data_IF_634476238536
#
_entry.id   IF_634476238536
#
_cell.length_a   1.000
_cell.length_b   1.000
_cell.length_c   1.000
_cell.angle_alpha   90.00
_cell.angle_beta   90.00
_cell.angle_gamma   90.00
#
_symmetry.space_group_name_H-M   'P 1'
#
loop_
_entity.id
_entity.type
_entity.pdbx_description
1 polymer ?
#
# COMPACT_ATOMS: atom_id res chain seq x y z
N UNK A 1 -17.50 12.65 22.08
CA UNK A 1 -16.07 11.73 21.95
C UNK A 1 -16.18 10.43 21.83
N UNK A 2 -15.86 9.63 20.53
CA UNK A 2 -15.80 8.48 19.93
C UNK A 2 -14.46 7.64 20.09
N UNK A 3 -14.92 6.56 20.99
CA UNK A 3 -13.31 5.61 21.31
C UNK A 3 -13.67 4.52 20.41
N UNK A 4 -12.32 4.09 19.53
CA UNK A 4 -12.28 2.99 18.81
C UNK A 4 -11.15 2.43 19.35
N UNK A 5 -11.14 1.07 19.15
CA UNK A 5 -10.23 0.02 19.86
C UNK A 5 -9.90 -0.84 18.61
N UNK A 6 -8.73 -1.32 18.65
CA UNK A 6 -7.92 -2.59 17.81
C UNK A 6 -7.00 -3.00 18.49
N UNK A 7 -6.01 -3.57 17.76
CA UNK A 7 -5.31 -4.17 18.15
C UNK A 7 -3.80 -3.20 18.20
N UNK A 8 -3.21 -3.01 19.21
CA UNK A 8 -1.84 -2.13 18.84
C UNK A 8 -0.56 -3.19 18.47
N UNK A 9 0.46 -2.57 17.92
CA UNK A 9 1.69 -3.35 17.49
C UNK A 9 2.58 -2.74 18.50
N UNK A 10 2.52 -1.62 18.56
CA UNK A 10 3.57 -1.07 19.42
C UNK A 10 3.03 0.00 20.47
N UNK A 11 4.01 0.40 21.00
CA UNK A 11 3.27 0.97 22.87
C UNK A 11 3.63 2.78 22.70
N UNK A 12 3.55 3.44 21.45
CA UNK A 12 3.85 4.89 21.27
C UNK A 12 2.18 5.53 21.59
N UNK A 13 2.59 6.88 21.50
CA UNK A 13 1.15 7.38 21.77
C UNK A 13 1.34 9.27 20.94
N UNK A 14 0.64 9.35 20.10
CA UNK A 14 1.01 10.49 19.59
C UNK A 14 -1.10 11.16 19.33
N UNK A 15 -0.95 12.51 19.24
CA UNK A 15 -1.79 13.78 18.63
C UNK A 15 -1.67 14.13 17.24
N UNK A 16 -2.69 13.76 16.83
CA UNK A 16 -2.25 14.31 15.07
C UNK A 16 -3.96 14.47 14.35
N UNK A 17 -3.73 14.97 12.97
CA UNK A 17 -5.07 14.91 12.32
C UNK A 17 -4.94 13.67 11.70
N UNK A 18 -5.63 13.35 11.41
CA UNK A 18 -6.43 12.18 10.65
C UNK A 18 -6.21 12.51 9.15
N UNK A 19 -5.72 11.51 8.34
CA UNK A 19 -5.74 11.26 6.98
C UNK A 19 -6.13 10.50 6.19
N UNK A 20 -7.55 10.16 5.86
CA UNK A 20 -8.26 9.29 5.12
C UNK A 20 -7.80 8.66 3.97
N UNK A 21 -6.78 7.65 3.90
CA UNK A 21 -5.93 7.26 2.74
C UNK A 21 -7.30 6.24 2.19
N UNK A 22 -8.08 6.76 0.75
CA UNK A 22 -8.39 5.72 0.40
C UNK A 22 -7.81 5.03 -1.27
N UNK A 23 -7.27 3.76 -1.58
CA UNK A 23 -6.33 3.79 -2.41
C UNK A 23 -7.52 3.83 -4.04
N UNK A 24 -7.34 4.20 -4.75
CA UNK A 24 -7.99 5.09 -5.85
C UNK A 24 -7.41 3.45 -6.92
N UNK A 25 -8.38 2.67 -6.41
CA UNK A 25 -7.98 1.53 -7.94
C UNK A 25 -8.81 2.04 -9.24
N UNK A 26 -7.61 2.44 -10.06
CA UNK A 26 -7.30 2.64 -11.28
C UNK A 26 -8.53 1.64 -12.16
N UNK A 27 -9.79 1.91 -12.51
CA UNK A 27 -10.23 1.09 -13.33
C UNK A 27 -9.15 0.79 -14.74
N UNK A 28 -8.85 -0.62 -14.47
CA UNK A 28 -7.65 -1.15 -16.17
C UNK A 28 -9.17 -1.43 -17.12
N UNK A 29 -8.81 -0.39 -17.99
CA UNK A 29 -9.88 -0.64 -19.29
C UNK A 29 -9.36 -1.68 -20.03
N UNK A 30 -9.94 -2.74 -20.39
CA UNK A 30 -9.57 -3.34 -21.75
C UNK A 30 -9.98 -2.65 -22.93
N UNK A 31 -8.63 -2.96 -23.72
CA UNK A 31 -8.39 -1.98 -24.87
C UNK A 31 -7.80 -3.00 -25.73
N UNK A 32 -8.49 -3.39 -26.57
CA UNK A 32 -7.62 -3.98 -27.86
C UNK A 32 -6.76 -3.53 -28.69
N UNK A 33 -5.81 -4.15 -29.07
CA UNK A 33 -4.30 -3.59 -29.65
C UNK A 33 -4.17 -4.81 -30.98
N UNK A 34 -3.95 -4.03 -31.66
CA UNK A 34 -3.63 -4.38 -33.53
C UNK A 34 -1.91 -4.50 -33.26
N UNK A 35 -1.52 -3.70 -32.41
CA UNK A 35 0.04 -3.70 -32.18
C UNK A 35 0.78 -4.61 -30.85
N UNK A 36 0.69 -5.81 -30.92
CA UNK A 36 1.19 -7.12 -29.90
C UNK A 36 2.21 -6.45 -29.49
N UNK A 37 3.42 -5.79 -30.40
CA UNK A 37 4.78 -6.04 -30.33
C UNK A 37 5.39 -4.71 -29.56
N UNK A 38 4.56 -3.50 -30.02
CA UNK A 38 4.61 -2.01 -29.07
C UNK A 38 4.34 -2.59 -27.73
N UNK A 39 2.88 -3.25 -27.25
CA UNK A 39 2.75 -3.28 -25.97
C UNK A 39 3.18 -4.21 -25.14
N UNK A 40 4.36 -5.07 -25.37
CA UNK A 40 5.11 -5.82 -25.43
C UNK A 40 6.19 -5.20 -24.75
N UNK A 41 6.79 -4.43 -25.78
CA UNK A 41 7.80 -3.65 -25.23
C UNK A 41 7.65 -2.36 -24.79
N UNK A 42 6.07 -2.01 -24.02
CA UNK A 42 5.81 -0.76 -23.35
C UNK A 42 5.75 -1.77 -21.68
N UNK A 43 5.51 -2.75 -21.87
CA UNK A 43 5.56 -3.51 -20.75
C UNK A 43 7.09 -3.90 -20.28
N UNK A 44 7.98 -3.76 -21.24
CA UNK A 44 9.28 -4.23 -21.06
C UNK A 44 9.99 -2.68 -20.07
N UNK A 45 9.45 -1.97 -20.59
CA UNK A 45 9.82 -0.66 -20.33
C UNK A 45 9.60 -0.38 -18.90
N UNK A 46 8.09 -0.91 -18.92
CA UNK A 46 7.43 -0.80 -17.52
C UNK A 46 8.24 -1.56 -16.55
N UNK A 47 8.81 -3.16 -16.80
CA UNK A 47 9.24 -3.52 -15.39
C UNK A 47 10.63 -3.27 -14.91
N UNK A 48 11.34 -2.08 -16.26
CA UNK A 48 12.86 -1.39 -15.87
C UNK A 48 12.50 -0.51 -14.68
N UNK A 49 11.52 0.42 -15.49
CA UNK A 49 11.06 1.68 -14.61
C UNK A 49 10.71 1.18 -12.71
N UNK A 50 9.84 0.19 -13.04
CA UNK A 50 9.74 -0.23 -11.65
C UNK A 50 10.36 -0.68 -10.93
N UNK A 51 11.88 -1.33 -11.32
CA UNK A 51 12.92 -1.65 -10.91
C UNK A 51 13.71 -0.28 -9.82
N UNK A 52 13.86 0.60 -10.83
CA UNK A 52 14.31 1.51 -10.14
C UNK A 52 13.89 2.42 -9.32
N UNK A 53 12.44 2.12 -9.23
CA UNK A 53 11.26 2.27 -8.16
C UNK A 53 11.77 1.63 -7.18
N UNK A 54 11.76 0.56 -7.01
CA UNK A 54 11.78 -0.54 -6.10
C UNK A 54 13.28 -0.58 -5.47
N UNK A 55 14.34 -0.25 -5.97
CA UNK A 55 15.54 -0.24 -5.87
C UNK A 55 15.81 0.99 -4.76
N UNK A 56 14.74 2.59 -5.31
CA UNK A 56 14.63 3.30 -4.40
C UNK A 56 14.19 3.42 -3.46
N UNK A 57 13.37 2.63 -3.32
CA UNK A 57 12.42 2.48 -2.09
C UNK A 57 12.97 1.45 -1.14
N UNK A 58 13.74 0.63 -1.92
CA UNK A 58 14.40 -0.03 -0.94
C UNK A 58 15.17 0.55 0.08
N UNK A 59 16.30 1.51 -0.60
CA UNK A 59 17.22 2.19 -0.05
C UNK A 59 16.95 3.16 0.88
N UNK A 60 16.03 3.88 0.65
CA UNK A 60 15.17 4.80 1.68
C UNK A 60 14.54 3.47 3.11
N UNK A 61 14.17 2.24 2.46
CA UNK A 61 13.52 1.41 3.65
C UNK A 61 14.57 1.52 4.26
N UNK A 62 16.27 0.71 3.95
CA UNK A 62 17.49 0.76 4.37
C UNK A 62 17.86 2.07 5.54
N UNK A 63 17.64 2.75 5.55
CA UNK A 63 17.31 4.42 6.38
C UNK A 63 16.75 4.18 7.23
N UNK A 64 15.25 3.79 6.88
CA UNK A 64 14.18 4.14 8.02
C UNK A 64 13.80 3.09 8.84
N UNK A 65 13.88 1.72 8.64
CA UNK A 65 13.62 0.60 9.25
C UNK A 65 14.60 -0.46 9.02
N UNK A 66 16.07 -0.40 8.06
CA UNK A 66 17.03 -0.93 8.48
C UNK A 66 16.98 -2.42 7.38
N UNK A 67 18.08 -2.78 7.47
CA UNK A 67 18.46 -3.98 6.41
C UNK A 67 17.64 -5.02 6.45
N UNK A 68 17.21 -5.33 7.10
CA UNK A 68 16.72 -7.14 7.72
C UNK A 68 15.10 -7.09 7.13
N UNK A 69 14.52 -5.55 7.21
CA UNK A 69 13.24 -5.29 6.88
C UNK A 69 12.83 -4.65 5.00
N UNK A 70 14.18 -4.37 4.83
CA UNK A 70 14.82 -3.58 3.60
C UNK A 70 14.79 -4.85 2.18
N UNK A 71 14.68 -6.20 3.32
CA UNK A 71 14.52 -7.10 2.12
C UNK A 71 13.50 -7.73 1.24
N UNK A 72 12.18 -7.41 1.97
CA UNK A 72 10.64 -6.81 1.30
C UNK A 72 10.82 -7.02 0.24
N UNK A 73 11.32 -5.82 -0.22
CA UNK A 73 11.65 -5.12 -1.07
C UNK A 73 12.36 -5.73 -2.23
N UNK A 74 13.48 -6.62 -2.17
CA UNK A 74 14.42 -7.39 -2.56
C UNK A 74 13.16 -8.53 -3.14
N UNK A 75 12.64 -9.21 -2.71
CA UNK A 75 11.67 -10.59 -3.19
C UNK A 75 10.97 -9.50 -4.36
N UNK A 76 10.09 -8.19 -4.01
CA UNK A 76 9.79 -7.45 -4.69
C UNK A 76 10.24 -7.45 -5.95
N UNK A 77 11.76 -7.21 -6.23
CA UNK A 77 11.67 -7.07 -6.83
C UNK A 77 12.35 -8.35 -8.49
N UNK A 78 12.62 -9.51 -7.07
CA UNK A 78 12.90 -11.23 -7.98
C UNK A 78 11.32 -11.25 -8.33
N UNK A 79 10.23 -10.99 -7.66
CA UNK A 79 9.13 -11.52 -8.13
C UNK A 79 8.62 -10.24 -9.63
N UNK A 80 8.82 -9.36 -9.60
CA UNK A 80 8.94 -8.57 -11.05
C UNK A 80 9.64 -8.85 -11.92
N UNK A 81 10.72 -9.60 -11.55
CA UNK A 81 11.73 -9.70 -12.77
C UNK A 81 11.49 -11.80 -13.06
N UNK A 82 10.36 -12.13 -12.75
CA UNK A 82 10.01 -13.72 -12.64
C UNK A 82 9.45 -14.40 -14.36
N UNK A 83 10.31 -15.15 -14.64
CA UNK A 83 9.82 -15.04 -15.88
C UNK A 83 8.84 -16.18 -16.24
N UNK A 84 8.08 -16.44 -15.47
CA UNK A 84 6.53 -17.23 -15.23
C UNK A 84 5.85 -15.79 -15.19
N UNK A 85 6.02 -15.21 -14.00
CA UNK A 85 5.27 -13.77 -14.18
C UNK A 85 5.08 -12.60 -15.51
N UNK A 86 6.66 -12.48 -16.09
CA UNK A 86 6.68 -11.58 -17.47
C UNK A 86 5.95 -12.59 -18.32
N UNK A 87 6.32 -13.45 -18.57
CA UNK A 87 6.05 -14.29 -19.88
C UNK A 87 4.23 -14.86 -20.03
N UNK A 88 3.44 -14.99 -18.68
CA UNK A 88 2.42 -14.90 -18.60
C UNK A 88 1.31 -13.85 -18.91
N UNK A 89 2.30 -12.54 -18.62
CA UNK A 89 1.97 -11.31 -19.34
C UNK A 89 2.03 -10.94 -20.53
N UNK A 90 2.99 -10.96 -21.34
CA UNK A 90 3.54 -11.67 -22.63
C UNK A 90 2.29 -12.09 -23.19
N UNK A 91 2.09 -13.45 -22.99
CA UNK A 91 1.11 -14.43 -23.20
C UNK A 91 -0.28 -14.56 -23.29
N UNK A 92 -0.32 -12.65 -22.56
CA UNK A 92 -2.22 -12.71 -22.44
C UNK A 92 -2.24 -11.50 -23.38
N UNK A 93 -1.25 -10.97 -23.55
CA UNK A 93 -0.93 -9.48 -24.54
C UNK A 93 -1.05 -10.22 -26.08
N UNK A 94 -0.10 -11.23 -26.13
CA UNK A 94 -0.15 -12.02 -27.86
C UNK A 94 -1.63 -12.95 -27.91
N UNK A 95 -2.20 -13.52 -26.89
CA UNK A 95 -3.36 -14.22 -27.34
C UNK A 95 -4.57 -13.41 -27.36
N UNK A 96 -4.76 -12.55 -26.64
CA UNK A 96 -5.96 -11.55 -26.56
C UNK A 96 -6.24 -10.43 -26.85
N UNK A 97 -4.91 -9.74 -27.54
CA UNK A 97 -4.87 -8.94 -28.11
C UNK A 97 -5.01 -7.33 -27.56
N UNK A 98 -4.92 -7.41 -26.19
CA UNK A 98 -5.22 -6.35 -25.16
C UNK A 98 -4.37 -5.92 -24.75
N UNK A 99 -4.24 -4.51 -24.33
CA UNK A 99 -3.29 -3.38 -23.61
C UNK A 99 -2.91 -3.91 -22.50
N UNK A 100 -1.09 -3.12 -22.21
CA UNK A 100 -0.31 -4.14 -21.50
C UNK A 100 -0.98 -4.09 -20.04
N UNK A 101 -1.85 -2.89 -19.77
CA UNK A 101 -2.23 -2.53 -18.43
C UNK A 101 -3.27 -3.88 -17.37
N UNK A 102 -3.97 -3.93 -18.66
CA UNK A 102 -4.64 -4.85 -18.27
C UNK A 102 -4.41 -6.56 -18.59
N UNK A 103 -3.45 -6.87 -19.26
CA UNK A 103 -2.74 -8.09 -18.94
C UNK A 103 -1.97 -8.04 -17.24
N UNK A 104 -1.35 -7.30 -17.19
CA UNK A 104 -0.47 -7.20 -15.87
C UNK A 104 -1.84 -7.11 -14.75
N UNK A 105 -2.98 -6.61 -14.97
CA UNK A 105 -4.17 -6.79 -13.96
C UNK A 105 -4.74 -8.14 -13.78
N UNK A 106 -4.65 -8.59 -15.08
CA UNK A 106 -5.41 -10.36 -14.99
C UNK A 106 -4.30 -11.13 -14.22
N UNK A 107 -3.15 -10.95 -14.65
CA UNK A 107 -1.93 -12.02 -14.17
C UNK A 107 -1.88 -11.99 -12.59
N UNK A 108 -1.67 -10.41 -12.47
CA UNK A 108 -1.77 -10.55 -10.85
C UNK A 108 -3.11 -10.58 -10.00
N UNK A 109 -3.98 -11.08 -10.17
CA UNK A 109 -4.96 -11.22 -9.79
C UNK A 109 -5.33 -13.08 -10.05
N UNK A 110 -4.78 -13.45 -11.05
CA UNK A 110 -4.50 -14.67 -11.50
C UNK A 110 -3.65 -15.56 -10.27
N UNK A 111 -2.43 -15.03 -10.00
CA UNK A 111 -1.02 -15.31 -9.42
C UNK A 111 -1.75 -14.82 -7.95
N UNK A 112 -2.08 -13.56 -7.80
CA UNK A 112 -2.78 -13.44 -5.98
C UNK A 112 -4.07 -14.46 -5.55
N UNK A 113 -5.12 -14.82 -6.48
CA UNK A 113 -6.09 -16.06 -6.24
C UNK A 113 -5.12 -17.15 -5.50
N UNK A 114 -3.75 -17.43 -6.56
CA UNK A 114 -3.04 -18.54 -6.37
C UNK A 114 -3.15 -18.86 -4.69
N UNK A 115 -1.73 -17.94 -4.76
CA UNK A 115 -1.35 -17.36 -3.04
C UNK A 115 -2.03 -17.67 -2.11
N UNK A 116 -2.88 -16.53 -2.19
CA UNK A 116 -4.30 -16.57 -1.20
C UNK A 116 -5.17 -17.92 -0.68
N UNK A 117 -5.37 -18.76 -2.14
CA UNK A 117 -5.68 -20.27 -1.57
C UNK A 117 -4.47 -21.12 -0.84
N UNK A 118 -3.23 -21.12 -1.02
CA UNK A 118 -2.08 -21.81 -0.11
C UNK A 118 -2.67 -21.52 1.40
N UNK A 119 -2.16 -22.71 2.28
CA UNK A 119 -2.37 -22.33 3.59
C UNK A 119 -1.68 -21.80 4.32
N UNK A 120 -0.26 -21.50 3.72
CA UNK A 120 0.97 -21.29 4.40
C UNK A 120 0.64 -19.76 4.45
N UNK A 121 1.29 -19.54 5.61
CA UNK A 121 0.68 -17.68 5.94
C UNK A 121 1.91 -17.05 5.42
N UNK A 122 2.87 -17.44 5.29
CA UNK A 122 3.69 -16.85 4.29
C UNK A 122 3.68 -16.55 2.66
N UNK A 123 2.37 -17.73 2.38
CA UNK A 123 2.15 -17.35 0.77
C UNK A 123 1.27 -16.63 0.73
N UNK A 124 0.29 -16.46 1.72
CA UNK A 124 -0.91 -15.77 1.71
C UNK A 124 -0.15 -14.62 1.87
N UNK A 125 0.63 -13.79 2.69
CA UNK A 125 1.14 -12.65 2.59
C UNK A 125 1.54 -12.07 1.09
N UNK A 126 1.94 -13.49 0.63
CA UNK A 126 2.48 -12.94 -0.98
C UNK A 126 1.66 -12.63 -2.34
N UNK A 127 0.25 -12.70 -1.78
CA UNK A 127 -0.92 -12.22 -2.41
C UNK A 127 -1.11 -10.89 -2.10
N UNK A 128 -0.60 -10.14 -1.30
CA UNK A 128 -0.67 -8.62 -1.38
C UNK A 128 0.31 -7.93 -1.73
N UNK A 129 1.53 -8.66 -1.78
CA UNK A 129 2.80 -8.41 -2.57
C UNK A 129 2.58 -8.28 -3.95
N UNK A 130 2.12 -9.14 -4.78
CA UNK A 130 2.00 -9.51 -5.92
C UNK A 130 1.02 -8.30 -6.47
N UNK A 131 0.20 -7.97 -5.26
CA UNK A 131 -1.11 -7.00 -6.06
C UNK A 131 -0.18 -5.43 -5.77
N UNK A 132 0.80 -5.20 -4.78
CA UNK A 132 1.67 -3.98 -4.69
C UNK A 132 2.45 -3.57 -6.65
N UNK A 133 3.31 -4.89 -6.97
CA UNK A 133 3.64 -4.67 -7.71
C UNK A 133 3.25 -4.36 -9.03
N UNK A 134 1.73 -5.23 -9.23
CA UNK A 134 0.95 -4.73 -10.30
C UNK A 134 0.88 -3.71 -10.23
N UNK A 135 -0.21 -2.87 -8.93
CA UNK A 135 -0.39 -1.58 -9.13
C UNK A 135 0.75 -0.88 -9.15
N UNK A 136 1.95 -1.06 -9.09
CA UNK A 136 2.95 -0.24 -9.45
C UNK A 136 3.32 -0.15 -11.41
N UNK A 137 3.07 -1.54 -12.03
CA UNK A 137 3.31 -1.73 -13.07
C UNK A 137 2.18 -0.84 -14.01
N UNK A 138 0.76 -0.87 -13.39
CA UNK A 138 0.01 -0.45 -14.03
C UNK A 138 -0.44 1.14 -14.15
N UNK A 139 0.51 1.96 -13.25
CA UNK A 139 0.61 3.16 -12.33
C UNK A 139 1.82 3.64 -13.69
N UNK A 140 2.76 2.82 -14.13
CA UNK A 140 3.64 3.27 -14.69
C UNK A 140 3.26 3.22 -16.05
N UNK A 141 2.30 2.21 -16.50
CA UNK A 141 2.18 2.10 -18.20
C UNK A 141 0.90 3.50 -18.59
N UNK A 142 0.13 3.23 -17.43
CA UNK A 142 -0.79 4.15 -17.68
C UNK A 142 -0.34 5.38 -17.50
N UNK A 143 1.14 6.42 -17.36
CA UNK A 143 1.27 7.33 -17.45
C UNK A 143 1.00 7.86 -15.98
N UNK A 144 0.20 7.30 -15.38
CA UNK A 144 -0.62 7.90 -14.18
C UNK A 144 0.75 7.74 -13.03
N UNK A 145 1.36 8.89 -12.90
CA UNK A 145 1.90 9.44 -11.72
C UNK A 145 1.40 8.41 -10.33
N UNK A 146 1.98 7.41 -9.55
CA UNK A 146 1.13 7.12 -8.74
C UNK A 146 1.05 8.10 -7.97
N UNK A 147 -0.16 8.35 -7.25
CA UNK A 147 -0.77 9.09 -6.26
C UNK A 147 0.56 8.59 -5.09
N UNK A 148 1.06 9.31 -4.97
CA UNK A 148 2.06 8.50 -3.93
C UNK A 148 1.95 9.74 -2.99
N UNK A 149 2.37 9.13 -2.00
CA UNK A 149 2.43 10.05 -1.04
C UNK A 149 3.28 11.49 -0.83
N UNK A 150 3.60 11.52 -2.23
CA UNK A 150 4.79 12.99 -2.54
C UNK A 150 3.52 13.93 -2.69
N UNK A 151 1.50 13.36 -3.56
CA UNK A 151 0.72 14.49 -3.57
C UNK A 151 0.23 14.72 -2.07
N UNK A 152 0.65 14.51 -1.36
CA UNK A 152 -0.01 14.82 0.04
C UNK A 152 0.22 16.08 0.06
N UNK A 153 -0.55 16.66 0.94
CA UNK A 153 0.13 18.09 1.23
C UNK A 153 0.91 18.23 2.21
N UNK A 154 2.24 18.54 2.35
CA UNK A 154 3.07 19.33 3.48
C UNK A 154 2.33 19.58 4.75
N UNK A 155 2.60 18.92 5.76
CA UNK A 155 1.72 19.38 7.12
C UNK A 155 2.75 18.47 8.15
N UNK A 156 2.73 18.81 9.10
CA UNK A 156 3.15 18.18 10.19
C UNK A 156 2.46 17.50 11.29
N UNK A 157 2.32 16.16 11.44
CA UNK A 157 1.99 15.84 12.61
C UNK A 157 0.02 15.09 11.76
N UNK A 158 0.51 13.77 10.59
CA UNK A 158 -0.91 13.38 10.42
C UNK A 158 -0.75 11.71 10.83
N UNK A 159 -2.21 11.18 11.11
CA UNK A 159 -2.44 9.93 11.47
C UNK A 159 -2.89 9.22 9.99
N UNK A 160 -2.29 8.53 9.49
CA UNK A 160 -2.92 7.91 8.19
C UNK A 160 -3.78 6.63 8.32
N UNK A 161 -5.24 7.18 7.64
CA UNK A 161 -6.22 5.92 8.23
C UNK A 161 -6.91 5.14 7.28
N UNK A 162 -6.61 3.56 6.91
CA UNK A 162 -6.71 2.96 5.83
C UNK A 162 -7.33 1.57 5.44
N UNK A 163 -7.86 1.49 4.92
CA UNK A 163 -8.37 0.09 4.95
C UNK A 163 -7.22 -1.14 5.35
N UNK A 164 -6.28 -1.00 4.32
CA UNK A 164 -5.13 -1.85 4.97
C UNK A 164 -3.75 -1.06 3.93
N UNK A 165 -2.44 -1.28 4.69
CA UNK A 165 -1.45 -0.62 4.01
C UNK A 165 -0.59 -1.73 3.29
N UNK A 166 -0.03 -1.48 2.39
CA UNK A 166 1.24 -2.15 1.50
C UNK A 166 2.63 -1.41 2.29
N UNK A 167 3.63 -2.53 1.68
CA UNK A 167 4.79 -2.32 2.48
C UNK A 167 5.41 -0.78 1.75
N UNK A 168 5.15 -0.92 0.68
CA UNK A 168 5.71 0.68 -0.04
C UNK A 168 4.85 1.98 0.24
N UNK A 169 3.63 1.92 0.72
CA UNK A 169 3.26 2.77 0.93
C UNK A 169 3.39 3.62 2.47
N UNK A 170 3.78 2.24 3.53
CA UNK A 170 4.61 2.92 4.83
C UNK A 170 5.45 3.28 4.61
N UNK A 171 6.69 2.94 3.61
CA UNK A 171 7.63 4.14 3.53
C UNK A 171 7.96 5.39 2.95
N UNK A 172 6.57 5.44 1.78
CA UNK A 172 6.34 6.73 1.78
C UNK A 172 5.58 7.77 1.88
N UNK A 173 5.19 6.99 3.19
CA UNK A 173 4.23 7.80 4.20
C UNK A 173 5.02 8.19 5.30
N UNK A 174 6.17 7.31 5.55
CA UNK A 174 7.35 7.81 6.58
C UNK A 174 8.27 8.75 5.65
N UNK A 175 8.26 8.88 4.75
CA UNK A 175 9.28 9.84 3.99
C UNK A 175 8.26 11.58 3.85
N UNK A 176 6.94 11.58 3.96
CA UNK A 176 6.22 12.56 4.31
C UNK A 176 5.88 13.00 5.48
N UNK A 177 6.53 12.15 6.40
CA UNK A 177 6.43 12.57 8.36
C UNK A 177 5.17 12.20 9.04
N UNK A 178 4.69 10.55 8.22
CA UNK A 178 3.26 10.45 8.89
C UNK A 178 3.85 10.09 10.61
N UNK A 179 3.27 10.16 11.28
CA UNK A 179 3.20 10.10 12.77
C UNK A 179 2.25 8.83 13.21
N UNK A 180 1.78 8.50 12.52
CA UNK A 180 0.80 7.20 13.00
C UNK A 180 -0.01 6.46 12.19
N UNK A 181 -0.16 5.38 11.97
CA UNK A 181 -0.90 4.13 11.63
C UNK A 181 -2.01 3.36 11.97
N UNK A 182 -3.27 4.08 11.05
CA UNK A 182 -4.40 3.24 11.38
C UNK A 182 -5.11 1.99 10.56
N UNK A 183 -5.55 0.67 10.93
CA UNK A 183 -5.76 0.22 9.68
C UNK A 183 -7.17 -0.08 10.18
N UNK A 184 -8.28 -0.30 9.12
CA UNK A 184 -9.58 -0.76 9.87
C UNK A 184 -9.40 -2.67 9.56
N UNK A 185 -8.48 -2.48 8.45
CA UNK A 185 -8.46 -4.42 8.58
C UNK A 185 -6.90 -4.37 8.59
N UNK A 186 -6.57 -6.04 8.56
CA UNK A 186 -4.70 -6.52 8.50
C UNK A 186 -4.45 -6.94 9.44
N UNK A 187 -3.57 -7.74 9.09
CA UNK A 187 -3.12 -8.88 9.81
C UNK A 187 -1.72 -8.19 10.80
N UNK A 188 -1.93 -8.24 12.37
CA UNK A 188 -0.23 -8.19 13.05
C UNK A 188 0.86 -8.99 12.55
N UNK A 189 0.76 -10.00 11.66
CA UNK A 189 1.95 -10.94 10.95
C UNK A 189 1.92 -10.43 9.88
N UNK A 190 1.46 -9.52 8.85
CA UNK A 190 1.87 -9.11 7.28
C UNK A 190 2.74 -8.33 7.49
N UNK A 191 3.45 -8.88 6.37
CA UNK A 191 4.67 -7.62 6.26
C UNK A 191 4.56 -6.03 6.56
N UNK A 192 3.48 -5.80 6.10
CA UNK A 192 3.12 -4.30 6.42
C UNK A 192 3.27 -3.91 7.69
N UNK A 193 2.25 -4.90 8.66
CA UNK A 193 2.08 -4.66 9.80
C UNK A 193 3.79 -4.85 10.36
N UNK A 194 4.77 -5.99 10.32
CA UNK A 194 5.95 -6.13 10.77
C UNK A 194 6.76 -4.85 10.36
N UNK A 195 6.58 -4.23 9.30
CA UNK A 195 7.80 -3.13 8.78
C UNK A 195 7.07 -1.73 9.76
N UNK A 196 5.91 -1.66 9.64
CA UNK A 196 4.80 -0.81 10.47
C UNK A 196 5.68 -0.73 11.99
N UNK A 197 5.55 -1.70 12.91
CA UNK A 197 5.88 -1.77 13.96
C UNK A 197 7.33 -1.65 14.47
N UNK A 198 8.25 -1.68 13.20
CA UNK A 198 9.64 -1.58 13.71
C UNK A 198 10.15 0.46 13.52
N UNK A 199 8.80 0.66 13.12
CA UNK A 199 8.82 2.15 12.98
C UNK A 199 8.85 2.72 14.59
N UNK A 200 9.54 3.81 15.12
CA UNK A 200 9.01 4.86 16.22
C UNK A 200 8.08 5.55 16.38
N UNK A 201 6.44 5.14 15.93
CA UNK A 201 5.28 5.70 15.64
C UNK A 201 4.36 4.69 15.70
N UNK A 202 2.86 5.31 16.38
CA UNK A 202 1.95 4.45 16.72
C UNK A 202 1.67 3.67 15.25
N UNK A 203 1.26 2.24 15.49
CA UNK A 203 0.31 1.38 14.75
C UNK A 203 -0.50 0.62 15.62
N UNK A 204 -1.82 0.48 14.65
CA UNK A 204 -2.98 -0.36 15.74
C UNK A 204 -3.81 -0.07 14.12
N UNK A 205 -3.73 -2.02 14.43
CA UNK A 205 -4.25 -2.64 13.29
C UNK A 205 -6.30 -3.31 14.06
N UNK A 206 -7.42 -3.67 12.76
CA UNK A 206 -8.03 -3.84 13.18
C UNK A 206 -9.74 -3.11 13.99
N UNK A 207 -9.46 -1.71 13.37
CA UNK A 207 -9.89 -1.10 14.39
C UNK A 207 -11.69 -0.94 13.27
N UNK A 208 -11.59 -2.12 12.22
CA UNK A 208 -12.66 -2.12 11.44
C UNK A 208 -13.39 -1.24 10.62
N UNK A 209 -14.62 -1.19 10.40
CA UNK A 209 -15.32 -0.33 9.61
C UNK A 209 -15.73 1.16 10.51
N UNK A 210 -15.60 1.19 11.72
CA UNK A 210 -15.64 2.19 12.61
C UNK A 210 -14.69 3.33 11.95
N UNK A 211 -13.40 2.68 12.35
CA UNK A 211 -12.38 3.60 11.21
C UNK A 211 -12.91 4.58 10.36
N UNK A 212 -13.01 3.63 8.83
CA UNK A 212 -13.36 4.59 7.96
C UNK A 212 -14.80 5.11 8.12
N UNK A 213 -15.75 4.66 8.81
CA UNK A 213 -16.96 5.42 8.68
C UNK A 213 -16.97 6.74 9.73
N UNK A 214 -16.23 6.55 10.93
CA UNK A 214 -16.37 7.38 11.85
C UNK A 214 -14.96 8.46 11.33
N UNK A 215 -13.75 8.36 11.15
CA UNK A 215 -13.00 9.11 10.84
C UNK A 215 -12.93 9.60 9.41
N UNK A 216 -12.69 11.33 9.63
CA UNK A 216 -12.62 12.08 8.11
C UNK A 216 -10.97 12.79 8.27
N UNK A 217 -10.39 12.87 7.01
CA UNK A 217 -9.47 13.67 7.09
C UNK A 217 -9.69 14.92 7.57
N UNK A 218 -8.64 15.43 8.47
CA UNK A 218 -8.99 16.65 9.02
C UNK A 218 -9.71 16.77 10.54
N UNK A 219 -10.03 15.41 11.01
CA UNK A 219 -9.96 15.29 12.51
C UNK A 219 -9.29 15.20 13.58
N UNK A 220 -8.81 15.47 14.24
CA UNK A 220 -8.19 15.15 15.80
C UNK A 220 -8.15 13.98 16.41
N UNK A 221 -7.32 13.43 16.44
CA UNK A 221 -7.27 11.57 17.16
C UNK A 221 -6.28 11.73 17.97
N UNK A 222 -6.27 11.07 19.33
CA UNK A 222 -5.46 10.81 20.45
C UNK A 222 -5.49 9.45 19.54
N UNK A 223 -3.73 9.03 19.43
CA UNK A 223 -3.86 7.68 19.22
C UNK A 223 -3.08 7.12 20.54
N UNK A 224 -3.35 6.33 21.25
CA UNK A 224 -3.07 5.26 22.46
C UNK A 224 -2.36 3.98 22.12
N UNK A 225 -0.84 3.63 21.66
CA UNK A 225 -0.68 1.95 21.31
C UNK A 225 -0.60 1.32 22.14
N UNK A 226 -0.74 2.25 23.98
CA UNK A 226 -0.45 1.46 24.88
C UNK A 226 -1.70 0.12 25.27
N UNK A 227 -2.70 0.77 25.37
CA UNK A 227 -4.14 -0.06 25.31
C UNK A 227 -5.07 -0.04 23.30
N UNK A 228 -4.15 0.23 22.63
CA UNK A 228 -4.68 0.02 21.28
C UNK A 228 -6.37 0.80 20.85
N UNK A 229 -6.21 2.25 21.47
CA UNK A 229 -7.41 2.93 21.45
C UNK A 229 -7.16 4.19 20.50
N UNK A 230 -8.28 4.82 20.00
CA UNK A 230 -7.94 5.77 19.04
C UNK A 230 -9.21 6.60 19.41
N UNK A 231 -9.27 7.80 20.50
CA UNK A 231 -9.61 8.97 20.47
C UNK A 231 -10.32 9.80 19.17
N UNK A 232 -11.37 9.77 18.83
CA UNK A 232 -11.48 11.14 18.35
C UNK A 232 -12.05 12.62 18.80
N UNK A 233 -11.20 13.20 18.82
CA UNK A 233 -11.46 14.70 19.41
C UNK A 233 -12.84 15.75 18.29
N UNK A 234 -13.35 15.71 18.93
CA UNK A 234 -14.79 16.52 17.67
C UNK A 234 -13.70 17.94 18.24
N UNK A 235 -13.11 18.71 17.49
CA UNK A 235 -13.42 19.92 17.42
C UNK A 235 -14.32 20.93 18.24
N UNK A 236 -14.96 21.25 18.99
CA UNK A 236 -15.89 22.11 19.66
C UNK A 236 -15.70 23.09 18.45
N UNK A 237 -16.49 22.85 17.68
CA UNK A 237 -17.55 24.56 17.09
C UNK A 237 -18.73 24.60 18.48
N UNK A 238 -18.14 25.03 19.55
CA UNK A 238 -19.20 25.65 20.40
C UNK A 238 -19.64 26.98 19.85
N UNK A 239 -20.11 26.70 19.03
CA UNK A 239 -20.91 28.38 18.15
C UNK A 239 -21.46 28.76 19.00
N UNK A 240 -21.42 29.42 20.03
CA UNK A 240 -22.30 30.52 20.95
C UNK A 240 -22.97 31.72 20.55
N UNK A 241 -24.06 31.30 19.71
CA UNK A 241 -25.08 32.59 20.05
C UNK A 241 -26.51 31.84 20.20
#
# INVERSE_FOLDING_TARGET
>A
MKVLSGKSLNSFTVNGQAFQFERRRGTVNCTHTENVQAETERFAVAQLKALEQLQELRDTAVCQVGKQLAKIFDIHMVLTLDDDFGDAIKSIIKTQHVNAEYAVSLTAYNFSKVFAAMNDAYMKARAADIHDISDRLVSILSGRRQISAKDFATGANKIICTEDFLPSEIIQFCENNAQGFLTAFGSSESHSAILAKSLDIPVIVGLGWDLLNDVRTGDNLTVDGKDGKVTICESRESFVS
#
